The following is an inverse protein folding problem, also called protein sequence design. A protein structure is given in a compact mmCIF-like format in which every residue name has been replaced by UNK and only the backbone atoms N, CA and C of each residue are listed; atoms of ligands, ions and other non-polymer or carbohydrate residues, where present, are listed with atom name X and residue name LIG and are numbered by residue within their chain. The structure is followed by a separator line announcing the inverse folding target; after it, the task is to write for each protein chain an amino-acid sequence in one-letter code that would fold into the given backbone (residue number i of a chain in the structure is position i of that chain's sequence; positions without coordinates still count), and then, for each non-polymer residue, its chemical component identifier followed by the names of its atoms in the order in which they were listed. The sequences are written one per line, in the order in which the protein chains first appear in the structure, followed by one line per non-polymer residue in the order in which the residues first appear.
data_IF_989670303470
#
_entry.id   IF_989670303470
#
_cell.length_a   1.000
_cell.length_b   1.000
_cell.length_c   1.000
_cell.angle_alpha   90.00
_cell.angle_beta   90.00
_cell.angle_gamma   90.00
#
_symmetry.space_group_name_H-M   'P 1'
#
loop_
_entity.id
_entity.type
_entity.pdbx_description
1 polymer ?
#
# COMPACT_ATOMS: atom_id res chain seq x y z
N UNK A 1 -20.89 -16.60 76.69
CA UNK A 1 -20.67 -17.57 75.50
C UNK A 1 -20.96 -17.09 74.50
N UNK A 2 -19.96 -17.33 73.40
CA UNK A 2 -19.66 -15.95 71.91
C UNK A 2 -20.80 -16.81 71.01
N UNK A 3 -21.41 -15.20 70.02
CA UNK A 3 -21.54 -15.43 68.60
C UNK A 3 -21.79 -14.14 68.17
N UNK A 4 -20.79 -13.45 67.92
CA UNK A 4 -21.32 -11.99 66.76
C UNK A 4 -20.91 -12.57 65.60
N UNK A 5 -22.49 -11.88 64.91
CA UNK A 5 -22.57 -12.26 63.31
C UNK A 5 -21.43 -12.55 62.24
N UNK A 6 -21.63 -13.04 61.21
CA UNK A 6 -20.78 -13.02 59.76
C UNK A 6 -21.24 -11.55 59.17
N UNK A 7 -20.04 -10.75 59.24
CA UNK A 7 -20.23 -9.47 58.04
C UNK A 7 -19.62 -10.64 56.82
N UNK A 8 -21.36 -10.57 55.55
CA UNK A 8 -20.57 -10.92 54.22
C UNK A 8 -20.24 -9.49 53.06
N UNK A 9 -18.53 -9.22 53.39
CA UNK A 9 -17.89 -9.07 52.41
C UNK A 9 -18.07 -9.39 51.08
N UNK A 10 -19.34 -8.96 50.82
CA UNK A 10 -19.58 -8.69 48.91
C UNK A 10 -18.39 -8.25 48.16
N UNK A 11 -17.39 -8.74 48.22
CA UNK A 11 -16.25 -8.36 46.75
C UNK A 11 -17.27 -8.27 45.94
N UNK A 12 -18.11 -7.12 45.69
CA UNK A 12 -18.48 -6.62 43.72
C UNK A 12 -16.99 -6.84 43.30
N UNK A 13 -16.71 -7.71 42.59
CA UNK A 13 -15.81 -7.52 41.45
C UNK A 13 -15.50 -6.00 40.60
N UNK A 14 -13.99 -5.61 40.47
CA UNK A 14 -14.15 -4.35 39.44
C UNK A 14 -14.91 -3.91 38.46
N UNK A 15 -15.10 -3.00 38.36
CA UNK A 15 -15.82 -2.94 36.54
C UNK A 15 -15.23 -3.03 35.86
N UNK A 16 -15.61 -3.52 34.40
CA UNK A 16 -14.51 -3.47 33.14
C UNK A 16 -14.52 -1.93 32.62
N UNK A 17 -14.22 -0.78 33.14
CA UNK A 17 -14.38 0.33 32.32
C UNK A 17 -12.81 1.08 32.97
N UNK A 18 -12.23 0.74 32.65
CA UNK A 18 -10.55 1.33 32.69
C UNK A 18 -9.82 0.46 31.38
N UNK A 19 -9.69 1.26 30.32
CA UNK A 19 -8.66 0.99 29.48
C UNK A 19 -7.89 0.93 29.77
N UNK A 20 -6.66 -0.17 30.07
CA UNK A 20 -5.37 -0.33 30.93
C UNK A 20 -4.92 0.45 30.10
N UNK A 21 -3.90 1.34 30.69
CA UNK A 21 -2.61 1.93 29.71
C UNK A 21 -1.55 0.79 29.20
N UNK A 22 -1.29 0.93 28.04
CA UNK A 22 -0.76 0.01 27.42
C UNK A 22 0.33 -0.55 27.62
N UNK A 23 0.77 -0.60 28.93
CA UNK A 23 1.89 -1.67 29.60
C UNK A 23 1.44 -1.73 30.91
N UNK A 24 0.34 -1.61 31.27
CA UNK A 24 -0.57 -2.85 32.60
C UNK A 24 -0.54 -3.77 32.54
N UNK A 25 -0.72 -5.16 33.51
CA UNK A 25 -0.56 -6.18 33.57
C UNK A 25 -2.15 -6.70 33.45
N UNK A 26 -2.45 -6.99 32.12
CA UNK A 26 -3.45 -7.68 31.43
C UNK A 26 -3.84 -8.41 32.34
N UNK A 27 -4.76 -8.89 33.57
CA UNK A 27 -5.36 -10.17 34.28
C UNK A 27 -5.59 -11.19 33.81
N UNK A 28 -6.14 -11.45 32.83
CA UNK A 28 -6.62 -12.41 31.54
C UNK A 28 -5.67 -12.82 30.94
N UNK A 29 -4.56 -12.39 31.09
CA UNK A 29 -3.08 -13.10 30.18
C UNK A 29 -2.02 -14.43 31.04
N UNK A 30 -2.96 -15.53 30.72
CA UNK A 30 -2.20 -16.63 31.24
C UNK A 30 -1.26 -16.63 31.51
N UNK A 31 -0.54 -17.16 32.41
CA UNK A 31 0.89 -16.76 33.31
C UNK A 31 1.94 -17.55 32.52
N UNK A 32 1.43 -18.57 31.77
CA UNK A 32 3.11 -19.01 30.66
C UNK A 32 3.05 -18.18 29.23
N UNK A 33 2.07 -17.01 29.07
CA UNK A 33 2.40 -16.16 28.19
C UNK A 33 3.08 -15.20 28.36
N UNK A 34 2.69 -14.66 29.59
CA UNK A 34 3.57 -13.58 30.56
C UNK A 34 4.32 -13.89 31.23
N UNK A 35 4.52 -14.98 31.55
CA UNK A 35 5.94 -15.46 31.98
C UNK A 35 6.85 -15.51 30.72
N UNK A 36 8.29 -14.62 31.20
CA UNK A 36 9.35 -14.91 30.30
C UNK A 36 10.19 -16.10 30.44
N UNK A 37 10.78 -16.47 29.58
CA UNK A 37 11.22 -17.55 29.23
C UNK A 37 13.12 -17.27 29.37
N UNK A 38 13.29 -18.94 30.39
CA UNK A 38 14.97 -18.18 30.57
C UNK A 38 15.91 -18.12 29.55
N UNK A 39 15.51 -17.77 28.00
CA UNK A 39 16.71 -17.55 27.57
C UNK A 39 16.83 -16.39 27.02
N UNK A 40 15.86 -15.04 27.44
CA UNK A 40 15.78 -14.03 27.51
C UNK A 40 16.57 -13.23 28.47
N UNK A 41 17.17 -12.35 28.27
CA UNK A 41 17.89 -11.88 29.67
C UNK A 41 17.53 -10.57 30.28
N UNK A 42 16.93 -10.59 31.70
CA UNK A 42 16.48 -9.61 32.24
C UNK A 42 17.34 -8.43 32.60
N UNK A 43 18.46 -8.30 31.91
CA UNK A 43 19.19 -7.00 31.86
C UNK A 43 19.09 -6.41 30.55
N UNK A 44 19.14 -6.70 29.36
CA UNK A 44 18.00 -6.27 28.22
C UNK A 44 17.01 -5.47 28.10
N UNK A 45 16.12 -6.05 28.75
CA UNK A 45 14.68 -5.75 28.35
C UNK A 45 14.42 -5.08 29.29
N UNK A 46 13.56 -3.67 29.31
CA UNK A 46 12.77 -2.82 30.60
C UNK A 46 11.81 -3.93 31.16
N UNK A 47 12.47 -3.28 32.39
CA UNK A 47 11.15 -4.04 33.94
C UNK A 47 9.77 -3.81 33.44
N UNK A 48 9.63 -2.23 32.87
CA UNK A 48 8.12 -1.50 32.69
C UNK A 48 7.30 -2.40 31.41
N UNK A 49 7.79 -3.09 30.57
CA UNK A 49 6.98 -3.98 29.85
C UNK A 49 7.24 -5.66 29.91
N UNK A 50 6.13 -6.33 30.42
CA UNK A 50 5.70 -7.61 30.69
C UNK A 50 5.92 -8.27 29.26
N UNK A 51 5.63 -7.85 28.07
CA UNK A 51 5.14 -8.62 26.98
C UNK A 51 6.01 -8.77 25.99
N UNK A 52 7.24 -8.22 26.48
CA UNK A 52 8.46 -7.39 25.34
C UNK A 52 8.83 -8.70 24.39
N UNK A 53 9.13 -9.89 25.26
CA UNK A 53 9.18 -11.01 24.61
C UNK A 53 8.58 -11.68 23.55
N UNK A 54 6.99 -11.07 23.55
CA UNK A 54 5.85 -12.21 22.93
C UNK A 54 6.36 -10.65 21.03
N UNK A 55 7.01 -9.35 21.30
CA UNK A 55 6.50 -8.61 20.29
C UNK A 55 7.73 -9.23 19.39
N UNK A 56 7.39 -9.04 17.96
CA UNK A 56 8.11 -9.31 16.76
C UNK A 56 9.90 -8.84 17.02
N UNK A 57 10.40 -9.49 17.46
CA UNK A 57 12.04 -9.99 17.61
C UNK A 57 12.45 -9.03 16.50
N UNK A 58 13.58 -8.25 16.41
CA UNK A 58 14.24 -7.39 15.72
C UNK A 58 14.80 -8.11 14.48
N UNK A 59 15.03 -9.22 14.44
CA UNK A 59 15.96 -10.63 13.24
C UNK A 59 14.73 -10.95 12.20
N UNK A 60 13.21 -11.15 13.39
CA UNK A 60 12.15 -11.28 12.14
C UNK A 60 12.02 -9.85 11.22
N UNK A 61 11.75 -8.80 12.13
CA UNK A 61 11.30 -7.50 10.87
C UNK A 61 12.43 -7.44 10.09
N UNK A 62 13.54 -8.08 9.66
CA UNK A 62 14.65 -7.58 8.79
C UNK A 62 13.85 -8.36 7.86
N UNK A 63 13.48 -9.75 7.77
CA UNK A 63 12.85 -10.52 6.36
C UNK A 63 11.54 -9.95 6.05
N UNK A 64 10.67 -9.07 6.79
CA UNK A 64 9.80 -8.57 5.82
C UNK A 64 10.08 -7.43 5.57
N UNK A 65 11.01 -7.14 4.10
CA UNK A 65 11.08 -6.03 3.65
C UNK A 65 9.28 -5.63 3.36
N UNK A 66 9.18 -4.74 3.55
CA UNK A 66 7.68 -3.89 3.67
C UNK A 66 7.81 -3.76 2.48
N UNK A 67 6.87 -3.64 1.71
CA UNK A 67 6.42 -2.95 0.35
C UNK A 67 6.91 -1.85 -0.03
N UNK A 68 6.84 -0.92 0.90
CA UNK A 68 7.17 0.73 0.85
C UNK A 68 8.77 0.39 0.89
N UNK A 69 9.47 -0.27 1.16
CA UNK A 69 11.35 -0.46 1.02
C UNK A 69 11.72 -1.97 0.12
N UNK A 70 10.79 -2.11 -0.62
CA UNK A 70 10.82 -3.41 -1.52
C UNK A 70 11.65 -2.42 -2.63
N UNK A 71 13.14 -2.52 -2.68
CA UNK A 71 14.22 -2.05 -4.30
C UNK A 71 14.01 -3.39 -5.17
N UNK A 72 13.61 -2.74 -6.36
CA UNK A 72 13.53 -3.84 -7.54
C UNK A 72 14.91 -3.91 -8.21
N UNK A 73 15.29 -5.01 -9.14
CA UNK A 73 16.06 -5.37 -9.95
C UNK A 73 16.45 -3.89 -10.72
N UNK A 74 17.50 -3.23 -10.44
CA UNK A 74 18.59 -2.40 -11.14
C UNK A 74 18.39 -2.64 -13.35
N UNK A 75 17.43 -2.31 -13.59
CA UNK A 75 17.33 -3.13 -15.50
C UNK A 75 18.28 -2.13 -15.99
N UNK A 76 19.01 -2.34 -16.72
CA UNK A 76 20.26 -1.66 -17.46
C UNK A 76 20.82 -0.70 -17.09
N UNK A 77 21.27 -0.85 -15.63
CA UNK A 77 21.89 0.07 -15.04
C UNK A 77 23.68 -0.27 -15.27
N UNK A 78 24.41 0.13 -16.00
CA UNK A 78 25.55 0.06 -16.00
C UNK A 78 26.43 0.56 -14.33
N UNK A 79 27.41 0.09 -14.04
CA UNK A 79 28.39 0.69 -12.89
C UNK A 79 29.49 1.74 -13.34
N UNK A 80 29.66 1.51 -14.68
CA UNK A 80 30.47 3.01 -15.15
C UNK A 80 30.98 2.67 -16.54
N UNK A 81 31.50 3.86 -16.97
CA UNK A 81 32.10 3.79 -18.06
C UNK A 81 32.63 2.50 -18.72
N UNK A 82 32.43 2.40 -20.43
CA UNK A 82 32.95 1.41 -21.27
C UNK A 82 34.59 1.12 -20.66
N UNK A 83 34.46 0.35 -20.29
CA UNK A 83 35.98 0.03 -20.98
C UNK A 83 37.07 0.25 -22.24
N UNK A 84 38.02 0.52 -22.18
CA UNK A 84 38.85 0.53 -23.53
C UNK A 84 39.45 -0.55 -23.88
N UNK A 85 39.86 -1.22 -23.15
CA UNK A 85 40.74 -2.37 -23.07
C UNK A 85 39.85 -3.58 -22.55
N UNK A 86 40.34 -4.86 -23.41
CA UNK A 86 39.83 -6.20 -22.75
C UNK A 86 40.27 -6.83 -21.49
N UNK A 87 39.66 -6.99 -20.43
CA UNK A 87 40.31 -7.10 -19.00
C UNK A 87 40.30 -8.98 -18.92
N UNK A 88 41.19 -9.45 -18.37
CA UNK A 88 41.41 -10.90 -18.03
C UNK A 88 39.88 -10.93 -17.21
N UNK A 89 39.24 -12.14 -17.35
CA UNK A 89 38.08 -12.71 -17.05
C UNK A 89 36.69 -12.42 -17.49
N UNK A 90 36.89 -10.95 -18.49
CA UNK A 90 35.65 -10.84 -19.23
C UNK A 90 35.11 -11.73 -20.19
N UNK A 91 33.63 -11.39 -20.24
CA UNK A 91 33.23 -12.36 -21.64
C UNK A 91 34.47 -12.15 -22.30
N UNK A 92 34.61 -13.21 -23.41
CA UNK A 92 35.50 -13.51 -24.60
C UNK A 92 34.55 -12.85 -25.99
N UNK A 93 33.07 -12.76 -25.88
CA UNK A 93 32.33 -12.39 -26.85
C UNK A 93 32.03 -10.49 -27.01
N UNK A 94 31.07 -10.18 -25.49
CA UNK A 94 31.38 -8.84 -25.21
C UNK A 94 32.33 -7.88 -24.60
N UNK A 95 32.88 -8.52 -24.11
CA UNK A 95 34.12 -7.88 -22.96
C UNK A 95 33.24 -7.27 -21.80
N UNK A 96 32.27 -7.58 -21.14
CA UNK A 96 31.74 -7.45 -20.39
C UNK A 96 32.35 -7.95 -19.03
N UNK A 97 32.45 -7.67 -17.38
CA UNK A 97 32.83 -8.64 -16.19
C UNK A 97 31.73 -9.27 -15.72
N UNK A 98 30.66 -9.13 -16.28
CA UNK A 98 29.13 -8.84 -15.75
C UNK A 98 29.11 -11.00 -15.89
N UNK A 99 29.19 -11.53 -16.84
CA UNK A 99 28.96 -12.69 -16.71
C UNK A 99 29.55 -13.37 -17.76
N UNK A 100 29.59 -14.69 -18.83
CA UNK A 100 30.25 -15.65 -19.06
C UNK A 100 29.65 -15.54 -20.56
N UNK A 101 30.74 -16.11 -20.99
CA UNK A 101 30.70 -16.06 -22.86
C UNK A 101 29.19 -16.71 -22.80
N UNK A 102 28.98 -17.71 -22.55
CA UNK A 102 27.67 -19.00 -22.56
C UNK A 102 26.57 -17.92 -22.61
N UNK A 103 26.38 -16.86 -21.10
CA UNK A 103 25.61 -16.48 -20.54
C UNK A 103 25.34 -14.75 -21.76
N UNK A 104 26.04 -14.46 -22.54
CA UNK A 104 26.45 -13.25 -23.21
C UNK A 104 24.85 -12.92 -23.90
N UNK A 105 24.34 -11.56 -23.43
CA UNK A 105 23.36 -10.97 -24.21
C UNK A 105 23.65 -10.88 -25.59
N UNK A 106 24.54 -10.33 -25.72
CA UNK A 106 24.73 -10.17 -27.09
C UNK A 106 25.17 -11.22 -27.91
N UNK A 107 25.04 -10.68 -29.31
CA UNK A 107 24.92 -11.71 -31.00
C UNK A 107 26.27 -12.24 -30.51
N UNK A 108 26.80 -13.73 -30.82
CA UNK A 108 27.47 -14.36 -30.85
C UNK A 108 28.86 -13.93 -31.96
N UNK A 109 29.87 -13.09 -32.06
CA UNK A 109 30.60 -12.63 -32.80
C UNK A 109 31.97 -14.11 -33.49
N UNK A 110 32.05 -13.72 -34.58
CA UNK A 110 33.19 -14.54 -35.03
C UNK A 110 34.11 -14.43 -34.56
N UNK A 111 34.43 -13.10 -34.09
CA UNK A 111 36.02 -13.07 -33.40
C UNK A 111 35.40 -11.94 -32.46
N UNK A 112 35.90 -12.57 -31.27
CA UNK A 112 35.40 -11.92 -29.82
C UNK A 112 35.82 -10.83 -29.51
N UNK A 113 35.36 -9.96 -28.68
CA UNK A 113 36.12 -9.00 -27.96
C UNK A 113 37.50 -9.17 -27.17
N UNK A 114 37.60 -10.48 -27.01
CA UNK A 114 38.91 -11.02 -26.27
C UNK A 114 40.09 -10.85 -27.50
N UNK A 115 40.06 -10.89 -28.72
CA UNK A 115 40.94 -10.81 -29.57
C UNK A 115 40.90 -9.91 -30.52
N UNK A 116 39.56 -9.12 -30.63
CA UNK A 116 39.76 -7.75 -31.68
C UNK A 116 40.01 -6.19 -30.33
N UNK A 117 39.23 -6.41 -29.20
CA UNK A 117 39.13 -5.58 -28.45
C UNK A 117 38.26 -4.62 -29.24
N UNK A 118 37.36 -4.34 -29.83
CA UNK A 118 36.30 -3.59 -30.29
C UNK A 118 35.40 -3.89 -29.92
N UNK A 119 34.77 -2.88 -29.57
CA UNK A 119 33.18 -2.95 -29.03
C UNK A 119 32.65 -3.56 -27.96
N UNK A 120 33.63 -3.32 -26.42
CA UNK A 120 33.33 -4.04 -25.12
C UNK A 120 31.92 -2.83 -24.43
N UNK A 121 31.40 -4.17 -24.07
CA UNK A 121 30.49 -3.70 -23.23
C UNK A 121 30.45 -3.23 -22.38
N UNK A 122 29.61 -2.18 -21.42
CA UNK A 122 29.85 -1.72 -20.42
C UNK A 122 29.26 -2.84 -19.11
N UNK A 123 29.91 -2.58 -18.21
CA UNK A 123 29.71 -3.45 -17.04
C UNK A 123 28.50 -3.64 -16.36
N UNK A 124 27.27 -4.41 -15.97
CA UNK A 124 26.23 -4.58 -15.66
C UNK A 124 26.36 -4.73 -13.64
N UNK A 125 25.22 -3.90 -13.07
CA UNK A 125 25.35 -3.82 -12.02
C UNK A 125 24.10 -4.83 -11.64
N UNK A 126 25.04 -6.33 -11.00
CA UNK A 126 24.22 -7.25 -10.65
C UNK A 126 24.29 -7.03 -8.92
N UNK A 127 22.72 -7.36 -8.50
CA UNK A 127 22.71 -7.25 -7.41
C UNK A 127 21.51 -8.37 -6.87
N UNK A 128 21.21 -8.88 -5.97
CA UNK A 128 20.65 -9.89 -5.04
C UNK A 128 19.55 -9.15 -4.25
N UNK A 129 18.55 -9.52 -4.59
CA UNK A 129 17.21 -8.89 -3.74
C UNK A 129 16.44 -9.72 -3.30
N UNK A 130 16.23 -9.91 -1.77
CA UNK A 130 15.32 -10.75 -1.09
C UNK A 130 14.19 -10.50 -1.01
N UNK A 131 13.59 -11.09 -1.95
CA UNK A 131 12.00 -10.30 -1.65
C UNK A 131 11.09 -11.36 -0.71
N UNK A 132 10.03 -10.83 -0.30
CA UNK A 132 9.32 -12.12 0.25
C UNK A 132 8.23 -12.83 -0.54
N UNK A 133 7.11 -13.37 -0.59
CA UNK A 133 6.59 -14.38 -1.34
C UNK A 133 5.31 -13.17 -2.49
N UNK A 134 4.59 -12.13 -1.76
CA UNK A 134 3.67 -11.62 -2.78
C UNK A 134 4.72 -10.31 -3.47
N UNK A 135 6.05 -9.96 -2.68
CA UNK A 135 6.72 -9.10 -3.92
C UNK A 135 7.65 -9.29 -4.71
N UNK A 136 7.79 -11.18 -4.89
CA UNK A 136 8.28 -11.96 -5.55
C UNK A 136 7.23 -11.84 -7.13
N UNK A 137 5.77 -11.55 -6.71
CA UNK A 137 4.54 -11.92 -7.58
C UNK A 137 3.72 -10.48 -7.61
N UNK A 138 4.51 -9.85 -7.71
CA UNK A 138 3.58 -8.52 -7.73
C UNK A 138 3.95 -8.10 -8.99
N UNK A 139 2.90 -8.07 -10.16
CA UNK A 139 2.84 -7.63 -11.66
C UNK A 139 3.49 -6.20 -11.78
N UNK A 140 3.13 -5.48 -10.92
CA UNK A 140 3.72 -3.92 -10.83
C UNK A 140 5.36 -3.59 -10.49
N UNK A 141 6.24 -4.71 -10.00
CA UNK A 141 7.94 -4.55 -9.85
C UNK A 141 8.02 -3.86 -10.80
N UNK A 142 9.09 -2.61 -10.47
CA UNK A 142 10.08 -1.69 -11.12
C UNK A 142 8.88 -1.22 -11.77
N UNK A 143 7.78 -0.31 -11.85
CA UNK A 143 6.74 0.75 -12.58
C UNK A 143 7.26 1.98 -11.47
N UNK A 144 7.51 2.48 -12.80
CA UNK A 144 7.37 3.68 -12.71
C UNK A 144 6.67 4.94 -12.68
N UNK A 145 6.62 6.16 -11.60
CA UNK A 145 5.34 6.19 -11.18
C UNK A 145 5.26 7.66 -12.63
N UNK A 146 6.10 7.95 -13.42
CA UNK A 146 5.92 8.95 -14.52
C UNK A 146 5.14 8.02 -15.77
N UNK A 147 4.86 6.82 -15.96
CA UNK A 147 4.54 5.99 -17.31
C UNK A 147 3.51 5.63 -16.57
N UNK A 148 2.82 6.22 -15.52
CA UNK A 148 0.89 7.00 -15.34
C UNK A 148 0.77 8.29 -16.45
N UNK A 149 1.87 8.70 -17.16
CA UNK A 149 1.56 10.16 -17.57
C UNK A 149 1.02 9.87 -18.91
N UNK A 150 1.47 8.74 -19.46
CA UNK A 150 1.04 8.19 -20.53
C UNK A 150 -0.70 7.91 -20.57
N UNK A 151 -1.05 7.61 -19.56
CA UNK A 151 -2.50 6.84 -19.23
C UNK A 151 -3.03 8.12 -19.39
N UNK A 152 -2.44 9.34 -18.55
CA UNK A 152 -3.35 10.98 -18.45
C UNK A 152 -3.32 11.48 -19.92
N UNK A 153 -2.28 11.51 -20.55
CA UNK A 153 -2.31 11.94 -21.89
C UNK A 153 -3.67 11.49 -23.08
N UNK A 154 -3.79 9.76 -22.92
CA UNK A 154 -4.77 8.93 -23.62
C UNK A 154 -6.36 9.67 -22.98
N UNK A 155 -6.07 9.78 -21.82
CA UNK A 155 -7.57 10.14 -21.17
C UNK A 155 -8.03 11.85 -21.61
N UNK A 156 -6.92 12.75 -21.71
CA UNK A 156 -7.04 14.26 -22.51
C UNK A 156 -6.90 14.18 -23.71
N UNK A 157 -6.49 13.08 -24.38
CA UNK A 157 -7.15 13.02 -25.83
C UNK A 157 -8.71 12.51 -26.30
N UNK A 158 -8.43 11.89 -25.22
CA UNK A 158 -10.15 11.39 -25.36
C UNK A 158 -11.50 12.47 -24.86
N UNK A 159 -11.27 13.06 -24.03
CA UNK A 159 -11.97 13.73 -23.55
C UNK A 159 -12.14 14.99 -24.60
N UNK A 160 -10.66 15.34 -25.56
CA UNK A 160 -11.08 16.43 -26.31
C UNK A 160 -11.41 16.34 -27.48
N UNK A 161 -11.70 15.00 -28.02
CA UNK A 161 -12.37 14.27 -28.82
C UNK A 161 -13.69 14.46 -28.54
N UNK A 162 -14.26 14.28 -27.47
CA UNK A 162 -15.18 14.02 -26.72
C UNK A 162 -16.40 15.40 -26.88
N UNK A 163 -15.48 16.43 -26.54
CA UNK A 163 -15.79 17.78 -26.17
C UNK A 163 -16.31 18.43 -27.76
N UNK A 164 -15.31 18.14 -29.09
CA UNK A 164 -15.33 18.36 -30.11
C UNK A 164 -16.47 17.60 -30.69
N UNK A 165 -16.82 16.60 -30.71
CA UNK A 165 -17.92 15.40 -30.81
C UNK A 165 -19.37 15.86 -30.37
N UNK A 166 -19.05 16.86 -28.96
CA UNK A 166 -20.52 17.32 -28.54
C UNK A 166 -20.56 18.95 -29.14
N UNK A 167 -19.22 19.54 -29.71
CA UNK A 167 -19.59 20.77 -30.46
C UNK A 167 -19.93 20.57 -32.02
N UNK A 168 -19.64 19.77 -32.82
CA UNK A 168 -20.03 19.47 -33.78
C UNK A 168 -21.46 18.65 -34.12
N UNK A 169 -21.90 17.98 -32.79
CA UNK A 169 -23.36 17.13 -33.04
C UNK A 169 -24.34 18.72 -32.29
N UNK A 170 -23.81 19.61 -31.57
CA UNK A 170 -24.80 20.25 -31.82
C UNK A 170 -24.90 21.63 -33.01
N UNK A 171 -24.29 21.36 -33.80
CA UNK A 171 -24.63 22.56 -35.50
C UNK A 171 -25.41 21.70 -36.25
N UNK A 172 -25.81 20.11 -36.18
CA UNK A 172 -26.21 19.96 -37.31
C UNK A 172 -27.63 19.46 -36.85
N UNK A 173 -28.57 20.36 -35.52
CA UNK A 173 -29.85 20.12 -34.85
C UNK A 173 -30.76 20.73 -35.23
N UNK A 174 -30.90 21.88 -36.28
CA UNK A 174 -32.03 22.32 -36.08
C UNK A 174 -33.69 21.58 -36.72
N UNK A 175 -34.12 21.33 -35.83
CA UNK A 175 -35.39 20.40 -35.44
C UNK A 175 -36.00 19.75 -34.70
N UNK A 176 -36.94 20.58 -33.69
CA UNK A 176 -37.98 19.89 -32.56
C UNK A 176 -37.42 19.31 -31.49
N UNK A 177 -38.19 20.22 -30.56
CA UNK A 177 -38.44 19.73 -29.64
C UNK A 177 -37.94 20.22 -27.96
N UNK A 178 -38.63 21.25 -27.76
CA UNK A 178 -37.63 21.83 -26.39
C UNK A 178 -37.56 21.15 -24.98
N UNK A 179 -36.61 21.61 -24.16
CA UNK A 179 -37.08 22.40 -22.70
C UNK A 179 -35.61 23.22 -22.57
N UNK A 180 -35.47 24.65 -22.43
CA UNK A 180 -35.12 25.62 -22.47
C UNK A 180 -34.11 25.60 -20.72
N UNK A 181 -32.72 25.25 -20.86
CA UNK A 181 -31.71 26.28 -19.95
C UNK A 181 -30.49 26.37 -20.39
N UNK A 182 -29.93 27.64 -21.50
CA UNK A 182 -28.63 28.02 -21.36
C UNK A 182 -28.22 28.59 -20.16
N UNK A 183 -27.49 27.91 -19.28
CA UNK A 183 -27.23 28.91 -17.98
C UNK A 183 -25.92 27.93 -17.98
N UNK A 184 -24.80 28.93 -17.92
CA UNK A 184 -23.39 28.05 -17.92
C UNK A 184 -23.19 27.25 -16.46
N UNK A 185 -22.18 26.23 -16.87
CA UNK A 185 -21.40 25.31 -15.94
C UNK A 185 -20.46 24.03 -16.71
N UNK A 186 -19.30 24.75 -17.06
CA UNK A 186 -17.86 23.64 -17.45
C UNK A 186 -17.85 22.61 -16.29
N UNK A 187 -18.52 22.25 -15.58
CA UNK A 187 -18.52 21.61 -14.57
C UNK A 187 -19.66 20.33 -13.57
N UNK A 188 -20.85 20.28 -14.24
CA UNK A 188 -21.69 19.38 -13.53
C UNK A 188 -22.46 18.30 -14.04
N UNK A 189 -21.98 17.89 -15.26
CA UNK A 189 -22.46 17.41 -16.44
C UNK A 189 -21.34 15.82 -16.55
N UNK A 190 -20.64 15.44 -15.54
CA UNK A 190 -19.93 13.89 -15.45
C UNK A 190 -21.25 12.84 -15.47
N UNK A 191 -22.39 13.00 -14.45
CA UNK A 191 -23.27 11.90 -14.70
C UNK A 191 -24.12 11.94 -15.52
N UNK A 192 -24.16 12.70 -16.84
CA UNK A 192 -25.13 12.44 -18.16
C UNK A 192 -24.84 11.66 -18.99
N UNK A 193 -23.00 11.19 -19.21
CA UNK A 193 -22.41 10.45 -20.02
C UNK A 193 -22.29 9.06 -19.59
N UNK A 194 -23.04 8.52 -17.89
CA UNK A 194 -22.63 7.28 -17.06
C UNK A 194 -23.87 6.26 -17.86
N UNK A 195 -25.20 7.25 -18.47
CA UNK A 195 -26.35 6.57 -18.94
C UNK A 195 -25.99 5.84 -20.03
N UNK A 196 -24.68 5.52 -20.31
CA UNK A 196 -24.75 4.36 -21.47
C UNK A 196 -25.35 2.91 -21.44
N UNK A 197 -26.47 2.64 -20.91
CA UNK A 197 -26.86 1.26 -21.12
C UNK A 197 -27.19 1.16 -19.58
N UNK A 198 -27.23 1.62 -18.70
CA UNK A 198 -27.39 1.13 -17.52
C UNK A 198 -28.58 2.37 -16.04
N UNK A 199 -29.53 1.82 -17.64
CA UNK A 199 -30.95 2.15 -15.93
C UNK A 199 -31.12 0.77 -15.29
N UNK A 200 -30.20 0.53 -14.50
CA UNK A 200 -30.77 -0.13 -13.21
C UNK A 200 -32.20 -0.03 -13.43
N UNK A 201 -33.40 -0.90 -13.37
CA UNK A 201 -34.74 -0.72 -13.10
C UNK A 201 -34.67 -0.41 -12.16
N UNK A 202 -35.09 0.63 -11.18
CA UNK A 202 -35.73 1.08 -9.84
C UNK A 202 -35.34 0.33 -8.37
N UNK A 203 -35.87 -1.38 -9.05
CA UNK A 203 -35.84 -2.36 -7.95
C UNK A 203 -34.42 -2.55 -6.85
N UNK A 204 -33.01 -1.93 -8.16
CA UNK A 204 -31.50 -2.17 -7.55
C UNK A 204 -30.94 -0.77 -6.88
N UNK A 205 -31.83 0.50 -6.10
CA UNK A 205 -31.13 1.43 -5.24
C UNK A 205 -30.95 0.55 -4.04
N UNK A 206 -30.15 1.22 -3.87
CA UNK A 206 -29.15 0.83 -2.66
C UNK A 206 -29.85 1.13 -1.07
N UNK A 207 -30.11 0.71 -0.14
CA UNK A 207 -31.20 1.12 1.08
C UNK A 207 -30.43 2.50 1.65
N UNK A 208 -29.29 2.42 1.59
CA UNK A 208 -28.48 3.44 2.18
C UNK A 208 -29.21 4.91 1.83
N UNK A 209 -29.50 5.66 2.01
CA UNK A 209 -29.60 6.98 1.94
C UNK A 209 -28.32 7.57 1.79
N UNK A 210 -28.10 8.30 0.83
CA UNK A 210 -26.74 9.33 0.13
C UNK A 210 -26.49 10.54 1.29
N UNK A 211 -27.74 11.15 1.29
CA UNK A 211 -28.14 12.47 2.15
C UNK A 211 -27.37 11.78 3.96
N UNK A 212 -27.47 10.71 4.22
CA UNK A 212 -27.03 10.43 5.76
C UNK A 212 -26.26 9.99 5.69
N UNK A 213 -25.01 10.77 6.46
CA UNK A 213 -23.53 10.39 6.66
C UNK A 213 -23.51 9.61 7.81
N UNK A 214 -22.69 8.74 7.91
CA UNK A 214 -22.30 8.07 8.84
C UNK A 214 -21.59 8.73 9.97
N UNK A 215 -22.23 8.26 11.24
CA UNK A 215 -21.85 9.22 12.26
C UNK A 215 -20.32 8.72 12.59
N UNK A 216 -19.26 8.19 12.51
CA UNK A 216 -17.80 7.60 12.25
C UNK A 216 -17.43 8.70 11.33
N UNK A 217 -17.95 9.39 10.39
CA UNK A 217 -17.63 10.25 9.08
C UNK A 217 -17.69 11.21 9.20
N UNK A 218 -18.52 11.99 10.60
CA UNK A 218 -18.41 13.28 11.19
C UNK A 218 -17.50 14.20 11.13
N UNK A 219 -16.65 13.74 12.23
CA UNK A 219 -14.92 14.08 12.57
C UNK A 219 -13.97 12.69 12.11
N UNK A 220 -12.81 13.08 11.43
CA UNK A 220 -12.10 12.00 11.22
C UNK A 220 -10.79 12.20 11.75
N UNK A 221 -11.01 13.49 12.43
CA UNK A 221 -9.25 13.43 13.45
C UNK A 221 -10.08 11.95 14.30
N UNK A 222 -9.01 11.41 14.81
CA UNK A 222 -8.52 9.73 15.56
C UNK A 222 -9.24 10.34 17.18
N UNK A 223 -8.84 11.39 17.63
CA UNK A 223 -9.14 11.73 19.41
C UNK A 223 -10.57 12.35 18.89
N UNK A 224 -10.63 12.69 18.88
CA UNK A 224 -12.65 13.37 18.39
C UNK A 224 -13.47 12.65 19.67
N UNK A 225 -14.42 11.86 18.39
CA UNK A 225 -15.53 11.04 19.14
C UNK A 225 -15.40 9.74 18.91
N UNK A 226 -15.61 8.54 20.02
CA UNK A 226 -15.75 7.37 19.69
C UNK A 226 -16.50 6.58 19.39
N UNK A 227 -16.91 6.27 17.90
CA UNK A 227 -18.47 5.14 17.49
C UNK A 227 -18.40 3.97 18.12
N UNK A 228 -18.78 3.34 18.28
CA UNK A 228 -19.01 2.21 18.42
C UNK A 228 -20.16 1.37 17.06
N UNK A 229 -18.91 0.49 16.58
CA UNK A 229 -19.50 -0.17 15.75
C UNK A 229 -21.02 -1.11 16.19
N UNK A 230 -20.77 -1.67 16.99
CA UNK A 230 -21.76 -3.00 17.68
C UNK A 230 -23.15 -2.42 17.41
N UNK A 231 -23.04 -0.79 18.39
CA UNK A 231 -24.48 -0.27 19.07
C UNK A 231 -24.65 0.79 18.04
N UNK A 232 -23.92 1.11 17.22
CA UNK A 232 -24.06 2.06 16.11
C UNK A 232 -24.36 3.30 16.71
N UNK A 233 -23.41 3.65 17.86
CA UNK A 233 -23.89 4.97 18.86
C UNK A 233 -22.71 5.69 18.92
N UNK A 234 -22.46 6.96 18.72
CA UNK A 234 -21.22 8.03 19.43
C UNK A 234 -21.29 7.68 20.88
N UNK A 235 -20.49 7.86 21.25
CA UNK A 235 -20.09 7.92 22.38
C UNK A 235 -19.50 9.21 22.59
N UNK A 236 -20.38 10.16 23.18
CA UNK A 236 -20.13 11.81 23.29
C UNK A 236 -19.64 11.56 24.40
N UNK A 237 -17.57 12.30 24.25
CA UNK A 237 -16.79 12.48 24.91
C UNK A 237 -17.38 13.98 26.30
N UNK A 238 -18.81 14.04 26.42
CA UNK A 238 -18.98 14.94 27.44
C UNK A 238 -18.75 14.64 28.35
N UNK A 239 -18.10 15.50 29.20
CA UNK A 239 -17.81 16.52 30.27
C UNK A 239 -16.86 17.25 30.23
N UNK A 240 -17.06 18.13 29.80
CA UNK A 240 -16.38 19.49 30.03
C UNK A 240 -17.61 20.96 30.82
#
# INVERSE_FOLDING_TARGET
MSRPGGSKNATQGPKPTETPKSNERNEYIPSFIAKKPFYIDDATQSQDDYLEHQRLAPSKQQTQDSLAHAQWYDRGKTVGPKATKYRKGACENCGSMSHKEKDCLQRKRKKGARWTGRDIAADEKVGDVRLGWDAKRDRWNGYQSEQFQEVIDEYRQVEELKRLAAEDGNADGEGSGGDGAVGGKHGEQYDAETDMGRSQSKSTRTLRLREDTAKYLLNLDLDSAKYDPETRTMLDTADS
#
